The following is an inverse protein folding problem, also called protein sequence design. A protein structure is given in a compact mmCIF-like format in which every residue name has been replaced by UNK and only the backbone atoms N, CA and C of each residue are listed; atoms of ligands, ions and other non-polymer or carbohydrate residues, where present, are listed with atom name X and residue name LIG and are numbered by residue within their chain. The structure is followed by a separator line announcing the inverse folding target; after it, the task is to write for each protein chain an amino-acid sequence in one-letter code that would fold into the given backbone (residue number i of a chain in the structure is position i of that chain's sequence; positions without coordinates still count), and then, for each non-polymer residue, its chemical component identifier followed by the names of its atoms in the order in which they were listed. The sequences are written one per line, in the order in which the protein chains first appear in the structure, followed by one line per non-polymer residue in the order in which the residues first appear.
data_IF_529400499738
#
_entry.id   IF_529400499738
#
_cell.length_a   1.000
_cell.length_b   1.000
_cell.length_c   1.000
_cell.angle_alpha   90.00
_cell.angle_beta   90.00
_cell.angle_gamma   90.00
#
_symmetry.space_group_name_H-M   'P 1'
#
loop_
_entity.id
_entity.type
_entity.pdbx_description
1 polymer ?
#
# COMPACT_ATOMS: atom_id res chain seq x y z
N UNK A 1 2.39 8.25 8.76
CA UNK A 1 0.93 7.16 9.20
C UNK A 1 1.61 6.42 10.51
N UNK A 2 0.95 6.41 11.26
CA UNK A 2 1.33 6.00 12.65
C UNK A 2 1.12 4.02 12.46
N UNK A 3 2.02 3.64 13.41
CA UNK A 3 2.69 2.26 13.17
C UNK A 3 0.86 1.44 13.83
N UNK A 4 0.19 2.61 14.68
CA UNK A 4 -1.22 1.66 15.35
C UNK A 4 -2.44 1.40 14.42
N UNK A 5 -2.13 2.39 13.36
CA UNK A 5 -3.24 3.09 12.65
C UNK A 5 -2.54 1.86 11.40
N UNK A 6 -1.94 1.29 10.93
CA UNK A 6 -1.31 0.45 10.02
C UNK A 6 -1.87 -0.91 10.65
N UNK A 7 -1.78 -1.64 11.92
CA UNK A 7 -1.95 -2.42 12.33
C UNK A 7 -3.66 -2.24 12.85
N UNK A 8 -4.42 -1.27 12.83
CA UNK A 8 -5.53 -1.47 12.91
C UNK A 8 -5.91 -1.77 11.28
N UNK A 9 -5.20 -1.31 10.29
CA UNK A 9 -5.98 -1.26 9.18
C UNK A 9 -5.62 -2.96 8.54
N UNK A 10 -4.83 -3.11 8.71
CA UNK A 10 -4.57 -5.05 8.71
C UNK A 10 -5.23 -5.98 9.46
N UNK A 11 -5.62 -5.52 10.53
CA UNK A 11 -6.99 -6.39 11.50
C UNK A 11 -7.98 -6.43 10.75
N UNK A 12 -8.28 -5.53 10.46
CA UNK A 12 -9.28 -5.15 9.48
C UNK A 12 -9.09 -5.71 8.56
N UNK A 13 -8.44 -5.61 7.47
CA UNK A 13 -8.38 -6.51 6.65
C UNK A 13 -8.38 -8.07 6.83
N UNK A 14 -7.75 -8.90 7.97
CA UNK A 14 -8.24 -10.11 7.87
C UNK A 14 -9.37 -10.23 8.75
N UNK A 15 -9.39 -9.49 9.52
CA UNK A 15 -11.65 -10.05 9.57
C UNK A 15 -12.12 -9.57 8.34
N UNK A 16 -12.48 -9.12 7.24
CA UNK A 16 -13.20 -8.91 5.53
C UNK A 16 -12.98 -10.14 5.41
N UNK A 17 -11.96 -11.01 5.01
CA UNK A 17 -11.26 -12.44 5.34
C UNK A 17 -12.21 -13.51 5.65
N UNK A 18 -13.00 -13.10 6.48
CA UNK A 18 -13.64 -14.33 6.98
C UNK A 18 -14.62 -14.45 6.56
N UNK A 19 -15.45 -15.71 6.22
CA UNK A 19 -16.82 -16.26 5.71
C UNK A 19 -17.48 -15.37 6.54
N UNK A 20 -18.48 -15.01 6.17
CA UNK A 20 -19.44 -13.99 6.46
C UNK A 20 -19.43 -12.97 7.49
N UNK A 21 -18.26 -12.34 7.78
CA UNK A 21 -17.57 -11.46 8.63
C UNK A 21 -18.69 -10.16 8.84
N UNK A 22 -19.65 -9.64 7.72
CA UNK A 22 -20.28 -8.30 7.36
C UNK A 22 -21.78 -8.81 8.41
N UNK A 23 -22.07 -10.47 8.66
CA UNK A 23 -23.11 -10.70 10.07
C UNK A 23 -22.48 -11.06 11.06
N UNK A 24 -21.22 -11.90 11.06
CA UNK A 24 -20.34 -11.73 12.44
C UNK A 24 -20.19 -10.57 13.28
N UNK A 25 -19.89 -9.54 12.52
CA UNK A 25 -19.43 -8.28 13.43
C UNK A 25 -20.81 -7.89 13.99
N UNK A 26 -21.83 -8.04 14.17
CA UNK A 26 -22.93 -7.80 14.48
C UNK A 26 -23.20 -8.47 15.88
N UNK A 27 -22.58 -9.46 15.73
CA UNK A 27 -22.70 -10.66 17.37
C UNK A 27 -21.58 -10.25 18.22
N UNK A 28 -22.23 -10.10 19.36
CA UNK A 28 -20.95 -10.01 20.48
C UNK A 28 -20.52 -10.91 21.06
N UNK A 29 -21.40 -11.92 21.12
CA UNK A 29 -20.30 -13.45 21.55
C UNK A 29 -19.14 -13.54 20.50
N UNK A 30 -19.11 -14.08 19.04
CA UNK A 30 -18.07 -13.91 18.35
C UNK A 30 -17.16 -12.56 18.02
N UNK A 31 -17.65 -11.37 18.25
CA UNK A 31 -16.69 -10.05 18.30
C UNK A 31 -15.79 -10.06 19.63
N UNK A 32 -16.27 -10.35 21.00
CA UNK A 32 -15.70 -11.33 22.12
C UNK A 32 -14.58 -12.07 21.72
N UNK A 33 -15.13 -13.21 21.34
CA UNK A 33 -14.03 -14.36 20.67
C UNK A 33 -12.93 -13.88 19.70
N UNK A 34 -13.39 -12.99 18.90
CA UNK A 34 -12.11 -12.06 17.67
C UNK A 34 -10.97 -10.97 19.03
N UNK A 35 -11.70 -10.48 20.12
CA UNK A 35 -11.22 -9.73 20.92
C UNK A 35 -10.19 -10.63 21.54
N UNK A 36 -10.54 -11.47 22.14
CA UNK A 36 -9.65 -12.97 23.14
C UNK A 36 -8.43 -13.01 22.25
N UNK A 37 -9.00 -13.56 21.03
CA UNK A 37 -7.67 -13.90 19.73
C UNK A 37 -6.80 -12.84 19.60
N UNK A 38 -7.33 -11.56 19.51
CA UNK A 38 -6.68 -10.32 19.35
C UNK A 38 -5.39 -10.59 20.30
N UNK A 39 -6.43 -10.41 22.00
CA UNK A 39 -5.59 -10.28 22.76
C UNK A 39 -4.18 -11.35 23.11
N UNK A 40 -4.56 -12.35 22.68
CA UNK A 40 -3.61 -13.76 22.73
C UNK A 40 -2.59 -13.66 21.59
N UNK A 41 -2.53 -13.38 20.61
CA UNK A 41 -1.72 -13.08 19.46
C UNK A 41 -0.31 -12.50 19.90
N UNK A 42 1.04 -12.68 19.55
CA UNK A 42 1.94 -12.02 19.94
C UNK A 42 1.95 -10.47 18.55
N UNK A 43 2.48 -9.74 18.67
CA UNK A 43 2.19 -8.72 17.66
C UNK A 43 3.77 -8.34 16.85
N UNK A 44 4.59 -9.15 17.15
CA UNK A 44 5.98 -8.91 16.74
C UNK A 44 6.18 -9.15 15.52
N UNK A 45 5.44 -10.50 14.78
CA UNK A 45 5.28 -10.23 13.22
C UNK A 45 4.28 -9.55 12.48
N UNK A 46 3.25 -8.51 13.03
CA UNK A 46 3.03 -7.14 12.75
C UNK A 46 3.32 -6.41 12.42
N UNK A 47 4.61 -5.97 13.95
CA UNK A 47 5.31 -5.19 13.70
C UNK A 47 6.16 -4.75 12.45
N UNK A 48 7.15 -6.30 12.42
CA UNK A 48 7.63 -6.46 12.04
C UNK A 48 7.08 -6.28 10.33
N UNK A 49 6.30 -7.32 9.82
CA UNK A 49 5.47 -6.33 8.26
C UNK A 49 5.17 -5.03 8.63
N UNK A 50 4.95 -4.44 9.30
CA UNK A 50 4.62 -2.70 9.52
C UNK A 50 5.98 -2.01 8.99
N UNK A 51 6.94 -2.81 9.55
CA UNK A 51 8.62 -1.48 9.56
C UNK A 51 9.41 -2.67 8.89
N UNK A 52 8.87 -3.66 7.87
CA UNK A 52 9.62 -4.58 6.79
C UNK A 52 10.47 -3.81 6.30
N UNK A 53 10.61 -2.99 5.70
CA UNK A 53 11.53 -1.98 4.72
C UNK A 53 12.57 -1.13 5.96
N UNK A 54 12.16 -0.78 6.71
CA UNK A 54 12.40 0.42 8.41
C UNK A 54 13.12 -0.51 8.77
N UNK A 55 13.53 -2.11 8.76
CA UNK A 55 13.81 -2.75 9.97
C UNK A 55 15.40 -2.08 10.44
N UNK A 56 15.77 -1.45 11.87
CA UNK A 56 16.78 -0.96 12.27
C UNK A 56 16.81 0.51 12.07
N UNK A 57 15.91 1.41 11.19
CA UNK A 57 15.66 2.88 10.89
C UNK A 57 14.56 3.22 11.36
N UNK A 58 13.44 2.32 11.89
CA UNK A 58 12.05 2.45 12.47
C UNK A 58 12.26 2.79 13.86
N UNK A 59 11.20 3.30 14.27
CA UNK A 59 10.73 3.60 16.08
C UNK A 59 11.13 2.69 16.35
N UNK A 60 11.60 1.55 18.14
CA UNK A 60 11.76 0.63 18.87
C UNK A 60 9.87 -0.01 18.90
N UNK A 61 9.98 -1.45 18.96
CA UNK A 61 8.82 -1.79 18.79
C UNK A 61 8.25 -1.32 20.25
N UNK A 62 7.32 -0.59 20.73
CA UNK A 62 6.22 -0.22 21.85
C UNK A 62 6.41 -1.38 22.67
N UNK A 63 6.54 -1.76 24.01
CA UNK A 63 6.60 -2.89 25.13
C UNK A 63 4.65 -3.27 25.34
N UNK A 64 4.38 -2.02 25.28
CA UNK A 64 2.90 -2.01 24.97
C UNK A 64 2.26 -2.79 24.01
N UNK A 65 0.82 -3.40 23.89
CA UNK A 65 -0.05 -3.50 23.10
C UNK A 65 -0.19 -2.44 21.94
N UNK A 66 -0.04 -2.16 20.70
CA UNK A 66 -0.09 -1.81 19.29
C UNK A 66 -2.04 -1.78 19.10
N UNK A 67 -2.56 -3.38 19.36
CA UNK A 67 -4.09 -3.16 18.98
C UNK A 67 -4.47 -3.28 20.72
N UNK A 68 -4.54 -1.94 21.24
CA UNK A 68 -5.11 -1.71 22.15
C UNK A 68 -6.41 -2.12 22.40
N UNK A 69 -7.67 -2.27 23.17
CA UNK A 69 -9.61 -2.31 23.44
C UNK A 69 -9.81 -1.58 23.09
N UNK A 70 -9.23 -0.40 23.21
CA UNK A 70 -10.02 0.95 22.63
C UNK A 70 -9.68 0.83 20.89
N UNK A 71 -8.69 0.47 20.84
CA UNK A 71 -8.16 0.34 18.65
C UNK A 71 -8.82 -0.72 18.65
N UNK A 72 -9.41 -2.11 19.32
CA UNK A 72 -9.79 -3.15 18.75
C UNK A 72 -11.28 -2.70 18.41
N UNK A 73 -12.08 -2.06 19.25
CA UNK A 73 -13.44 -1.47 19.55
C UNK A 73 -14.04 -0.05 18.49
N UNK A 74 -12.70 0.20 18.23
CA UNK A 74 -12.86 1.39 17.47
C UNK A 74 -12.83 1.06 15.80
N UNK A 75 -11.68 -1.23 15.30
CA UNK A 75 -12.15 -1.70 14.75
C UNK A 75 -12.91 -2.47 14.16
N UNK A 76 -14.02 -2.44 15.28
CA UNK A 76 -15.43 -3.15 15.32
C UNK A 76 -16.32 -2.54 14.61
N UNK A 77 -16.05 -1.26 15.31
CA UNK A 77 -17.62 0.08 15.05
C UNK A 77 -17.28 0.01 13.35
N UNK A 78 -16.04 0.61 12.98
CA UNK A 78 -15.95 0.82 11.64
C UNK A 78 -16.18 -0.40 10.63
N UNK A 79 -15.76 -1.97 10.99
CA UNK A 79 -16.23 -2.78 10.13
C UNK A 79 -17.90 -3.28 10.37
N UNK A 80 -18.54 -2.57 11.43
CA UNK A 80 -20.15 -2.67 11.00
C UNK A 80 -20.43 -1.55 10.23
N UNK A 81 -19.52 -0.10 10.02
CA UNK A 81 -20.10 0.52 8.86
C UNK A 81 -19.56 0.15 7.78
N UNK A 82 -18.61 -0.51 7.11
CA UNK A 82 -18.33 -1.40 5.83
C UNK A 82 -19.14 -2.12 5.53
N UNK A 83 -19.71 -3.27 6.96
CA UNK A 83 -20.83 -4.35 6.18
C UNK A 83 -21.87 -3.72 6.24
N UNK A 84 -22.35 -2.32 6.39
CA UNK A 84 -23.66 -1.81 6.17
C UNK A 84 -23.78 -1.21 4.45
N UNK A 85 -21.97 -0.60 3.96
CA UNK A 85 -21.76 -0.89 2.85
C UNK A 85 -21.99 -1.78 1.67
N UNK A 86 -21.12 -2.52 1.83
CA UNK A 86 -21.06 -4.10 1.65
C UNK A 86 -21.91 -5.33 1.27
N UNK A 87 -23.10 -4.74 2.43
CA UNK A 87 -24.62 -5.52 2.28
C UNK A 87 -25.04 -4.78 0.87
N UNK A 88 -25.33 -3.17 0.58
CA UNK A 88 -25.98 -2.51 -0.47
C UNK A 88 -24.38 -2.33 -2.13
N UNK A 89 -23.55 -1.96 -1.67
CA UNK A 89 -22.50 -2.44 -2.73
C UNK A 89 -22.16 -3.56 -3.24
N UNK A 90 -21.95 -4.47 -2.58
CA UNK A 90 -20.69 -6.21 -2.55
C UNK A 90 -19.39 -5.83 -2.85
N UNK A 91 -19.09 -4.52 -2.17
CA UNK A 91 -17.65 -3.98 -2.00
C UNK A 91 -16.92 -4.03 -0.97
N UNK A 92 -15.97 -4.17 -0.97
CA UNK A 92 -15.34 -4.12 0.46
C UNK A 92 -14.20 -2.98 0.67
N UNK A 93 -14.49 -1.47 1.20
CA UNK A 93 -13.11 -0.68 1.30
C UNK A 93 -12.08 -1.43 2.50
N UNK A 94 -10.98 -1.78 2.06
CA UNK A 94 -10.06 -2.39 2.90
C UNK A 94 -9.22 -1.45 2.73
N UNK A 95 -8.03 -1.77 3.63
CA UNK A 95 -6.52 -1.48 3.59
C UNK A 95 -6.71 0.40 3.73
N UNK A 96 -7.84 0.92 4.29
CA UNK A 96 -8.61 2.25 4.23
C UNK A 96 -8.05 3.20 4.96
N UNK A 97 -7.04 4.30 4.37
CA UNK A 97 -6.58 5.13 5.35
C UNK A 97 -6.49 6.95 4.72
N UNK A 98 -6.24 7.56 4.78
CA UNK A 98 -6.19 8.98 4.60
C UNK A 98 -6.07 8.90 3.19
N UNK A 99 -6.81 9.27 2.16
CA UNK A 99 -5.68 9.73 0.66
C UNK A 99 -5.79 8.24 0.20
N UNK A 100 -5.96 7.07 0.46
CA UNK A 100 -5.77 5.75 -0.38
C UNK A 100 -6.72 4.66 0.34
N UNK A 101 -7.19 3.88 -0.60
CA UNK A 101 -8.69 3.10 -0.55
C UNK A 101 -8.10 1.54 -1.50
N UNK A 102 -8.37 0.61 -0.75
CA UNK A 102 -8.62 -0.65 -1.85
C UNK A 102 -9.48 -1.09 -1.81
N UNK A 103 -10.11 -1.30 -3.08
CA UNK A 103 -11.47 -2.06 -2.77
C UNK A 103 -11.15 -3.55 -3.02
N UNK A 104 -12.36 -4.76 -2.62
CA UNK A 104 -12.07 -5.67 -2.49
C UNK A 104 -13.31 -6.83 -2.69
N UNK A 105 -13.66 -7.74 -3.33
CA UNK A 105 -14.95 -8.35 -3.17
C UNK A 105 -14.62 -9.34 -3.89
N UNK A 106 -15.23 -10.52 -3.40
CA UNK A 106 -15.13 -12.04 -3.48
C UNK A 106 -16.56 -12.37 -4.46
N UNK A 107 -17.65 -11.43 -4.17
CA UNK A 107 -18.98 -11.47 -5.00
C UNK A 107 -19.64 -11.21 -6.21
N UNK A 108 -18.63 -9.81 -6.10
CA UNK A 108 -18.45 -9.06 -7.39
C UNK A 108 -18.94 -9.33 -8.90
N UNK A 109 -17.57 -10.31 -9.11
CA UNK A 109 -18.18 -10.86 -10.12
C UNK A 109 -18.85 -12.38 -10.44
N UNK A 110 -19.75 -12.04 -11.53
CA UNK A 110 -20.99 -13.43 -11.16
C UNK A 110 -20.72 -15.14 -12.26
N UNK A 111 -20.93 -16.04 -11.60
CA UNK A 111 -20.46 -17.02 -12.38
C UNK A 111 -20.84 -17.10 -13.79
N UNK A 112 -21.74 -16.63 -14.63
CA UNK A 112 -21.66 -16.97 -16.15
C UNK A 112 -20.28 -15.84 -16.49
N UNK A 113 -20.36 -14.71 -16.15
CA UNK A 113 -18.61 -13.79 -16.29
C UNK A 113 -17.86 -14.22 -16.23
N UNK A 114 -17.21 -15.26 -15.25
CA UNK A 114 -16.31 -15.71 -14.80
C UNK A 114 -16.22 -17.25 -15.78
N UNK A 115 -17.14 -17.86 -15.91
CA UNK A 115 -17.22 -18.89 -17.09
C UNK A 115 -16.55 -18.27 -18.67
N UNK A 116 -17.00 -17.73 -18.77
CA UNK A 116 -17.15 -16.54 -19.97
C UNK A 116 -15.33 -15.72 -20.01
N UNK A 117 -14.91 -15.47 -19.49
CA UNK A 117 -13.31 -15.21 -18.76
C UNK A 117 -12.42 -16.57 -18.71
N UNK A 118 -12.85 -17.79 -18.30
CA UNK A 118 -12.10 -18.76 -18.27
C UNK A 118 -12.25 -19.19 -20.14
N UNK A 119 -13.22 -18.89 -20.64
CA UNK A 119 -13.26 -19.43 -22.02
C UNK A 119 -12.44 -18.70 -23.22
N UNK A 120 -12.49 -17.59 -22.24
CA UNK A 120 -11.49 -16.37 -23.39
C UNK A 120 -10.28 -16.45 -22.83
N UNK A 121 -9.70 -17.39 -21.69
CA UNK A 121 -8.76 -17.63 -21.52
C UNK A 121 -8.16 -18.84 -22.13
N UNK A 122 -9.09 -20.29 -22.21
CA UNK A 122 -8.82 -21.10 -22.96
C UNK A 122 -8.32 -21.05 -24.19
N UNK A 123 -9.48 -20.03 -24.66
CA UNK A 123 -9.41 -19.99 -26.39
C UNK A 123 -8.07 -18.88 -27.06
N UNK A 124 -7.20 -18.06 -26.03
CA UNK A 124 -6.48 -17.35 -26.38
C UNK A 124 -5.14 -18.64 -26.47
N UNK A 125 -5.28 -19.60 -24.80
CA UNK A 125 -4.46 -20.10 -24.99
C UNK A 125 -3.87 -21.45 -25.93
N UNK A 126 -5.27 -21.53 -26.64
CA UNK A 126 -5.34 -23.06 -28.16
C UNK A 126 -4.75 -22.11 -29.00
N UNK A 127 -4.83 -20.48 -29.01
CA UNK A 127 -4.44 -20.05 -30.14
C UNK A 127 -3.04 -19.90 -30.29
N UNK A 128 -2.46 -19.69 -29.24
CA UNK A 128 -1.09 -19.43 -29.02
C UNK A 128 -0.20 -20.92 -28.58
N UNK A 129 -0.95 -22.09 -28.81
CA UNK A 129 0.12 -23.61 -28.19
C UNK A 129 0.89 -23.91 -29.02
N UNK A 130 1.06 -23.17 -30.26
CA UNK A 130 2.38 -23.19 -31.42
C UNK A 130 3.38 -22.51 -31.41
N UNK A 131 2.84 -20.96 -30.52
CA UNK A 131 4.20 -20.11 -30.04
C UNK A 131 3.82 -19.23 -29.01
N UNK A 132 4.48 -19.94 -28.23
CA UNK A 132 3.96 -19.31 -26.44
C UNK A 132 4.92 -18.71 -26.20
N UNK A 133 4.21 -16.73 -25.77
CA UNK A 133 5.28 -16.08 -24.99
C UNK A 133 5.35 -15.81 -24.09
N UNK A 134 6.22 -16.79 -23.26
CA UNK A 134 6.49 -17.11 -21.96
C UNK A 134 7.20 -15.64 -21.61
N UNK A 135 6.42 -15.28 -20.05
CA UNK A 135 7.14 -14.13 -19.28
C UNK A 135 8.08 -14.11 -18.91
N UNK A 136 9.40 -13.00 -19.28
CA UNK A 136 10.43 -12.95 -19.39
C UNK A 136 10.84 -13.47 -18.10
N UNK A 137 12.31 -14.21 -17.95
CA UNK A 137 12.50 -14.45 -16.67
C UNK A 137 11.51 -16.00 -15.24
N UNK A 138 11.14 -15.83 -15.61
CA UNK A 138 9.33 -16.47 -15.37
C UNK A 138 9.70 -17.90 -15.26
N UNK A 139 11.20 -18.13 -16.00
CA UNK A 139 11.54 -19.87 -15.63
C UNK A 139 9.96 -20.78 -16.81
N UNK A 140 9.36 -20.06 -17.77
CA UNK A 140 8.51 -20.67 -18.39
C UNK A 140 7.16 -21.11 -17.94
N UNK A 141 7.21 -20.15 -16.51
CA UNK A 141 5.80 -20.93 -16.17
C UNK A 141 4.67 -19.82 -16.02
N UNK A 142 5.00 -18.14 -16.67
CA UNK A 142 3.95 -17.28 -16.80
C UNK A 142 4.33 -17.08 -18.53
N UNK A 143 2.80 -17.63 -18.56
CA UNK A 143 1.77 -17.79 -20.34
C UNK A 143 1.63 -16.14 -20.30
N UNK A 144 2.05 -14.94 -21.34
CA UNK A 144 1.12 -13.77 -21.54
C UNK A 144 0.36 -14.08 -22.49
N UNK A 145 -1.13 -13.89 -22.39
CA UNK A 145 -2.07 -14.57 -23.26
C UNK A 145 -2.44 -13.00 -24.11
N UNK A 146 -2.95 -11.73 -23.34
CA UNK A 146 -2.72 -10.35 -23.42
C UNK A 146 -1.76 -9.63 -22.82
N UNK A 147 -0.83 -9.45 -23.36
CA UNK A 147 0.55 -8.53 -22.24
C UNK A 147 0.72 -7.02 -22.74
N UNK A 148 0.66 -5.70 -22.30
CA UNK A 148 1.04 -4.61 -22.64
C UNK A 148 2.27 -4.50 -22.93
N UNK A 149 2.91 -4.85 -22.61
CA UNK A 149 4.79 -5.35 -23.48
C UNK A 149 5.29 -5.97 -24.48
N UNK A 150 4.25 -6.43 -25.46
CA UNK A 150 4.36 -7.16 -25.85
C UNK A 150 4.39 -6.74 -27.50
N UNK A 151 3.70 -5.76 -27.09
CA UNK A 151 3.99 -4.67 -28.58
C UNK A 151 3.39 -3.53 -28.31
N UNK A 152 4.53 -2.48 -27.60
CA UNK A 152 4.21 -1.47 -27.33
C UNK A 152 4.94 -0.74 -28.64
N UNK A 153 4.56 0.81 -28.08
CA UNK A 153 4.46 2.20 -29.33
C UNK A 153 6.46 2.18 -28.98
N UNK A 154 7.47 2.04 -29.87
CA UNK A 154 8.50 1.98 -29.66
C UNK A 154 8.48 3.48 -30.30
N UNK A 155 9.44 4.53 -29.14
CA UNK A 155 9.38 5.99 -30.23
C UNK A 155 10.49 5.74 -31.07
N UNK A 156 10.30 6.84 -31.97
CA UNK A 156 11.65 7.33 -33.38
C UNK A 156 11.19 5.41 -34.12
N UNK A 157 10.29 4.57 -34.20
CA UNK A 157 10.04 3.14 -34.45
C UNK A 157 9.15 2.84 -35.03
N UNK A 158 7.98 2.68 -34.00
CA UNK A 158 6.48 2.70 -34.10
C UNK A 158 5.50 3.80 -35.03
N UNK A 159 4.79 3.11 -36.05
CA UNK A 159 4.09 4.24 -36.32
C UNK A 159 2.94 5.06 -35.54
N UNK A 160 2.92 6.03 -36.00
CA UNK A 160 2.16 6.77 -35.30
C UNK A 160 1.17 7.20 -35.98
N UNK A 161 -0.38 7.42 -36.40
CA UNK A 161 -1.53 8.23 -36.50
C UNK A 161 -1.53 8.79 -36.10
N UNK A 162 -1.72 10.32 -36.05
CA UNK A 162 -1.97 11.49 -35.66
C UNK A 162 -3.48 11.90 -35.74
N UNK A 163 -3.90 12.05 -36.69
CA UNK A 163 -5.23 12.83 -37.29
C UNK A 163 -6.38 11.83 -37.36
N UNK A 164 -6.32 10.26 -37.28
CA UNK A 164 -7.49 9.59 -37.06
C UNK A 164 -7.20 8.77 -35.84
N UNK A 165 -8.56 7.90 -35.09
CA UNK A 165 -8.94 7.34 -34.17
C UNK A 165 -8.78 5.88 -35.11
N UNK A 166 -7.94 4.60 -34.57
CA UNK A 166 -8.44 3.55 -35.02
C UNK A 166 -9.33 2.91 -34.82
N UNK A 167 -10.61 2.22 -35.13
CA UNK A 167 -11.40 1.70 -34.35
C UNK A 167 -10.82 0.28 -34.13
N UNK A 168 -11.98 -0.65 -33.51
CA UNK A 168 -12.00 -1.97 -33.74
C UNK A 168 -12.22 -2.25 -34.91
N UNK A 169 -12.95 -2.43 -35.51
CA UNK A 169 -13.91 -3.16 -36.84
C UNK A 169 -12.82 -3.47 -37.88
N UNK A 170 -12.27 -1.95 -38.17
CA UNK A 170 -11.31 -1.11 -38.98
C UNK A 170 -9.75 -1.16 -38.95
N UNK A 171 -9.13 -1.28 -37.27
CA UNK A 171 -7.98 -1.88 -37.28
C UNK A 171 -6.95 -2.29 -38.02
N UNK A 172 -7.18 -3.07 -38.52
CA UNK A 172 -6.44 -4.52 -39.96
C UNK A 172 -6.30 -3.37 -41.18
N UNK A 173 -6.87 -2.06 -41.50
CA UNK A 173 -7.09 -1.26 -42.90
C UNK A 173 -6.10 -0.21 -42.07
N UNK A 174 -5.65 -0.19 -41.01
CA UNK A 174 -4.46 0.66 -40.55
C UNK A 174 -3.14 -0.07 -40.75
N UNK A 175 -3.12 -1.51 -40.72
CA UNK A 175 -1.66 -2.00 -40.67
C UNK A 175 -1.00 -1.07 -42.18
N UNK A 176 0.61 -1.21 -41.08
CA UNK A 176 1.54 -0.68 -41.89
C UNK A 176 1.57 0.59 -42.15
N UNK A 177 0.12 1.96 -41.44
CA UNK A 177 -0.02 3.01 -41.90
C UNK A 177 0.54 3.99 -40.74
N UNK A 178 0.85 5.31 -41.04
CA UNK A 178 0.97 6.52 -40.23
C UNK A 178 2.34 6.57 -40.04
N UNK A 179 3.11 7.16 -39.21
CA UNK A 179 5.01 7.77 -39.02
C UNK A 179 5.20 7.81 -37.94
N UNK A 180 6.74 7.24 -37.53
CA UNK A 180 7.04 7.31 -36.10
C UNK A 180 6.99 7.97 -35.85
N UNK A 181 7.10 8.95 -34.05
CA UNK A 181 6.84 9.82 -33.21
C UNK A 181 7.92 10.19 -32.73
N UNK A 182 9.04 11.05 -32.61
CA UNK A 182 9.72 11.51 -31.60
C UNK A 182 9.39 11.05 -30.06
N UNK A 183 10.13 10.37 -29.46
CA UNK A 183 9.55 10.37 -27.81
C UNK A 183 9.70 11.27 -27.06
N UNK A 184 8.87 11.61 -26.26
CA UNK A 184 8.34 13.17 -25.91
C UNK A 184 9.24 12.89 -24.14
N UNK A 185 10.27 13.68 -23.29
CA UNK A 185 10.99 14.17 -22.31
C UNK A 185 9.64 14.54 -21.61
N UNK A 186 9.98 14.41 -20.03
CA UNK A 186 8.85 14.75 -19.31
C UNK A 186 9.69 16.44 -19.21
N UNK A 187 8.26 17.24 -19.25
CA UNK A 187 8.69 18.68 -19.03
C UNK A 187 9.02 18.81 -17.13
N UNK A 188 10.63 18.50 -17.11
CA UNK A 188 10.89 19.21 -16.12
C UNK A 188 10.73 20.59 -15.68
N UNK A 189 9.48 21.01 -14.66
CA UNK A 189 10.21 22.27 -14.43
C UNK A 189 10.78 22.58 -13.40
N UNK A 190 12.28 23.01 -13.83
CA UNK A 190 13.75 23.43 -12.70
C UNK A 190 13.16 24.85 -11.91
N UNK A 191 12.68 23.79 -10.76
CA UNK A 191 12.64 24.81 -9.81
C UNK A 191 14.21 24.95 -9.08
N UNK A 192 15.10 25.88 -9.37
CA UNK A 192 16.66 26.06 -8.88
C UNK A 192 16.64 25.81 -7.38
N UNK A 193 15.63 26.08 -6.65
CA UNK A 193 15.58 26.65 -5.34
C UNK A 193 15.16 25.48 -4.13
N UNK A 194 14.91 23.98 -4.86
CA UNK A 194 14.44 22.81 -3.51
C UNK A 194 15.63 21.90 -3.87
N UNK A 195 16.50 21.24 -3.42
CA UNK A 195 17.62 20.30 -3.55
C UNK A 195 16.97 19.53 -2.21
N UNK A 196 15.28 18.95 -2.09
CA UNK A 196 14.96 18.03 -1.15
C UNK A 196 14.01 17.26 -1.65
N UNK A 197 13.84 15.88 -1.65
CA UNK A 197 12.93 14.95 -2.09
C UNK A 197 11.70 14.75 -1.46
N UNK A 198 10.78 15.74 -1.08
CA UNK A 198 9.53 16.00 -0.40
C UNK A 198 8.43 15.20 -1.25
N UNK A 199 7.68 14.58 -0.54
CA UNK A 199 6.30 13.52 -1.16
C UNK A 199 5.52 15.33 -1.46
N UNK A 200 5.20 14.96 -2.80
CA UNK A 200 4.52 16.09 -3.93
C UNK A 200 5.78 16.78 -4.22
N UNK A 201 6.93 16.83 -4.31
CA UNK A 201 8.29 17.40 -4.91
C UNK A 201 7.31 17.03 -6.04
N UNK A 202 7.14 17.76 -7.11
CA UNK A 202 7.07 17.85 -8.67
C UNK A 202 8.21 17.27 -9.28
N UNK A 203 9.07 17.24 -9.14
CA UNK A 203 10.18 16.60 -10.13
C UNK A 203 9.96 14.94 -9.94
N UNK A 204 9.31 14.33 -11.45
CA UNK A 204 9.40 13.20 -11.29
C UNK A 204 10.92 12.47 -12.10
N UNK A 205 11.27 11.07 -10.66
CA UNK A 205 12.90 10.76 -10.95
C UNK A 205 12.81 10.16 -12.34
N UNK A 206 13.64 10.42 -13.32
CA UNK A 206 13.75 9.53 -14.75
C UNK A 206 13.60 8.18 -14.53
N UNK A 207 13.70 7.60 -13.65
CA UNK A 207 13.62 5.80 -13.82
C UNK A 207 11.88 5.65 -13.92
N UNK A 208 11.08 6.56 -13.49
CA UNK A 208 9.74 6.51 -13.30
C UNK A 208 9.36 6.93 -14.88
N UNK A 209 9.78 7.23 -15.52
CA UNK A 209 9.42 7.98 -17.27
C UNK A 209 10.25 6.91 -18.40
N UNK A 210 9.17 6.82 -19.31
CA UNK A 210 10.37 6.19 -20.63
C UNK A 210 10.08 7.16 -21.58
N UNK A 211 11.06 7.59 -22.56
CA UNK A 211 11.43 7.74 -23.38
C UNK A 211 11.91 7.02 -24.46
N UNK A 212 11.51 5.90 -24.72
CA UNK A 212 12.30 4.77 -24.88
C UNK A 212 10.74 4.01 -26.13
N UNK A 213 9.82 3.99 -25.12
CA UNK A 213 8.49 3.05 -25.12
C UNK A 213 7.20 3.71 -24.21
N UNK A 214 5.77 3.16 -25.05
CA UNK A 214 4.94 3.29 -23.92
C UNK A 214 3.92 2.26 -24.20
N UNK A 215 3.49 1.85 -23.33
CA UNK A 215 2.20 1.11 -23.27
C UNK A 215 1.16 1.85 -23.76
N UNK A 216 0.65 0.91 -25.34
CA UNK A 216 -1.27 1.86 -26.01
C UNK A 216 -2.16 1.24 -24.81
N UNK A 217 -2.98 2.19 -24.72
CA UNK A 217 -4.23 1.63 -23.91
C UNK A 217 -5.00 1.14 -25.44
N UNK A 218 -6.41 0.86 -24.66
CA UNK A 218 -7.49 1.13 -26.20
C UNK A 218 -8.28 1.80 -25.07
N UNK A 219 -8.92 2.73 -26.23
CA UNK A 219 -10.38 3.83 -25.89
C UNK A 219 -11.28 2.96 -25.51
N UNK A 220 -12.80 3.37 -24.38
CA UNK A 220 -13.43 2.39 -24.27
C UNK A 220 -14.62 3.34 -23.94
N UNK A 221 -15.59 3.65 -24.69
CA UNK A 221 -16.77 4.71 -24.67
C UNK A 221 -17.87 3.98 -23.79
N UNK A 222 -18.87 4.78 -24.17
CA UNK A 222 -20.17 4.39 -22.77
C UNK A 222 -21.13 4.46 -23.76
N UNK A 223 -21.84 3.68 -23.70
CA UNK A 223 -23.26 2.85 -24.74
C UNK A 223 -24.71 4.15 -24.26
N UNK A 224 -25.84 4.39 -24.94
CA UNK A 224 -26.92 4.77 -24.24
C UNK A 224 -27.34 4.57 -22.84
N UNK A 225 -27.14 3.02 -22.68
CA UNK A 225 -27.60 2.06 -21.74
C UNK A 225 -26.55 2.43 -20.47
N UNK A 226 -25.30 2.89 -21.04
CA UNK A 226 -24.47 2.87 -19.59
C UNK A 226 -23.21 2.05 -19.63
N UNK A 227 -23.52 1.11 -20.56
CA UNK A 227 -22.21 -0.54 -20.63
C UNK A 227 -21.11 0.21 -21.86
N UNK A 228 -20.22 -0.34 -20.93
CA UNK A 228 -18.39 0.29 -21.45
C UNK A 228 -18.64 -0.90 -23.36
N UNK A 229 -17.88 -0.02 -23.93
CA UNK A 229 -17.66 -0.48 -25.41
C UNK A 229 -15.93 -0.04 -25.69
N UNK A 230 -15.75 -1.26 -26.17
CA UNK A 230 -14.52 -0.86 -26.94
C UNK A 230 -14.17 0.31 -28.04
N UNK A 231 -13.68 1.01 -28.53
CA UNK A 231 -13.95 2.13 -29.49
C UNK A 231 -12.80 2.39 -30.15
N UNK A 232 -11.45 1.68 -29.60
CA UNK A 232 -10.14 1.11 -30.43
C UNK A 232 -10.16 -0.11 -29.69
N UNK A 233 -9.07 -0.72 -30.71
CA UNK A 233 -8.39 -1.83 -30.35
C UNK A 233 -7.83 -2.35 -28.76
N UNK A 234 -7.88 -3.32 -28.38
CA UNK A 234 -7.07 -3.89 -27.19
C UNK A 234 -5.96 -4.65 -28.28
N UNK A 235 -4.42 -3.76 -27.71
CA UNK A 235 -3.37 -4.29 -27.96
C UNK A 235 -2.99 -5.45 -27.71
N UNK A 236 -2.66 -6.05 -28.65
CA UNK A 236 -2.03 -8.33 -28.71
C UNK A 236 -3.92 -9.32 -28.57
N UNK A 237 -5.13 -8.20 -29.10
CA UNK A 237 -5.90 -8.62 -29.27
C UNK A 237 -6.68 -8.57 -30.98
N UNK A 238 -6.65 -9.92 -31.69
CA UNK A 238 -7.10 -9.60 -32.74
C UNK A 238 -8.56 -9.38 -33.06
N UNK A 239 -8.83 -8.09 -33.06
CA UNK A 239 -11.01 -7.92 -33.25
C UNK A 239 -11.84 -8.46 -33.78
N UNK A 240 -10.95 -8.75 -35.04
CA UNK A 240 -12.33 -10.18 -35.53
C UNK A 240 -12.50 -11.60 -35.80
N UNK A 241 -11.20 -12.08 -34.94
CA UNK A 241 -11.04 -13.63 -34.55
C UNK A 241 -11.67 -13.41 -33.22
N UNK A 242 -11.57 -12.64 -32.47
CA UNK A 242 -12.38 -12.77 -30.68
C UNK A 242 -13.03 -11.26 -30.77
N UNK A 243 -13.99 -11.50 -31.52
CA UNK A 243 -14.76 -10.47 -30.87
C UNK A 243 -15.81 -10.88 -29.30
N UNK A 244 -15.69 -12.22 -29.17
CA UNK A 244 -16.65 -12.48 -28.35
C UNK A 244 -15.46 -12.20 -26.59
N UNK A 245 -14.18 -11.97 -27.03
CA UNK A 245 -13.32 -11.57 -25.98
C UNK A 245 -13.53 -10.41 -25.72
N UNK A 246 -13.85 -9.42 -26.34
CA UNK A 246 -13.71 -8.16 -26.22
C UNK A 246 -15.20 -7.49 -25.74
N UNK A 247 -15.98 -8.47 -26.44
CA UNK A 247 -17.64 -8.18 -25.16
C UNK A 247 -17.76 -9.03 -23.68
N UNK A 248 -16.48 -9.70 -23.50
CA UNK A 248 -16.27 -10.53 -22.18
C UNK A 248 -15.45 -9.84 -21.31
N UNK A 249 -14.65 -8.32 -21.83
CA UNK A 249 -14.09 -7.95 -21.09
C UNK A 249 -14.78 -6.62 -20.93
N UNK A 250 -15.92 -5.80 -21.98
CA UNK A 250 -16.83 -5.08 -21.51
C UNK A 250 -17.49 -4.96 -20.70
N UNK A 251 -18.21 -6.19 -20.51
CA UNK A 251 -18.75 -6.60 -19.23
C UNK A 251 -17.95 -6.63 -17.96
N UNK A 252 -16.65 -7.11 -18.65
CA UNK A 252 -15.76 -6.80 -16.66
C UNK A 252 -15.50 -5.50 -16.35
N UNK A 253 -15.46 -4.60 -17.54
CA UNK A 253 -15.25 -3.21 -17.46
C UNK A 253 -16.38 -3.05 -16.17
N UNK A 254 -17.88 -2.81 -17.16
CA UNK A 254 -18.99 -2.64 -16.19
C UNK A 254 -18.85 -2.84 -14.86
N UNK A 255 -18.62 -4.00 -14.37
CA UNK A 255 -18.40 -4.61 -13.04
C UNK A 255 -17.42 -4.12 -11.94
N UNK A 256 -16.39 -3.76 -13.12
CA UNK A 256 -15.12 -2.59 -12.41
C UNK A 256 -15.35 -1.83 -11.62
N UNK A 257 -15.75 -1.08 -12.85
CA UNK A 257 -16.14 0.65 -12.52
C UNK A 257 -16.79 1.18 -11.30
N UNK A 258 -17.63 0.64 -10.96
CA UNK A 258 -17.99 0.85 -9.26
C UNK A 258 -16.91 0.97 -8.06
N UNK A 259 -15.94 0.01 -8.52
CA UNK A 259 -14.68 -0.48 -8.02
C UNK A 259 -14.10 1.19 -7.69
N UNK A 260 -13.83 1.58 -8.97
CA UNK A 260 -13.16 2.81 -9.49
C UNK A 260 -13.70 3.75 -9.14
N UNK A 261 -14.64 4.02 -9.01
CA UNK A 261 -15.62 5.02 -8.60
C UNK A 261 -15.48 5.27 -7.14
N UNK A 262 -15.25 4.33 -6.41
CA UNK A 262 -14.50 4.66 -4.78
C UNK A 262 -13.57 4.81 -4.72
N UNK A 263 -12.51 4.38 -5.23
CA UNK A 263 -10.84 4.59 -5.00
C UNK A 263 -10.36 5.81 -5.97
N UNK A 264 -10.84 6.13 -6.77
CA UNK A 264 -10.27 7.19 -7.05
C UNK A 264 -10.97 8.66 -7.38
N UNK A 265 -9.86 9.24 -6.65
CA UNK A 265 -10.29 10.85 -5.86
C UNK A 265 -10.54 12.23 -7.34
N UNK A 266 -11.12 12.73 -7.10
CA UNK A 266 -11.01 14.19 -7.76
C UNK A 266 -10.92 15.36 -6.95
N UNK A 267 -9.37 15.93 -7.20
CA UNK A 267 -9.31 17.27 -6.30
C UNK A 267 -8.82 18.23 -7.58
N UNK A 268 -10.48 18.79 -7.88
CA UNK A 268 -10.94 19.44 -8.60
C UNK A 268 -10.03 20.86 -8.19
N UNK A 269 -9.66 21.58 -7.11
CA UNK A 269 -9.31 22.17 -6.20
C UNK A 269 -8.48 21.76 -4.87
N UNK A 270 -7.39 22.53 -4.37
CA UNK A 270 -7.42 22.14 -2.93
C UNK A 270 -8.01 22.63 -2.10
N UNK A 271 -8.32 21.26 -1.51
CA UNK A 271 -9.68 21.43 -0.31
C UNK A 271 -10.91 21.51 -0.50
N UNK A 272 -10.98 21.09 -1.72
CA UNK A 272 -12.48 20.60 -2.48
C UNK A 272 -12.55 18.96 -2.54
N UNK A 273 -11.97 18.43 -1.76
CA UNK A 273 -12.29 16.92 -2.05
C UNK A 273 -13.62 16.07 -2.06
N UNK A 274 -13.64 15.87 -2.63
CA UNK A 274 -15.02 15.16 -2.71
C UNK A 274 -14.36 12.59 -2.45
N UNK A 275 -14.42 12.36 -1.67
CA UNK A 275 -14.29 10.96 -1.15
C UNK A 275 -14.92 10.18 -0.75
N UNK A 276 -15.15 9.09 -0.78
CA UNK A 276 -16.06 8.02 -0.48
C UNK A 276 -14.99 6.97 0.28
N UNK A 277 -15.23 7.22 1.84
CA UNK A 277 -14.70 6.20 2.84
C UNK A 277 -13.91 7.54 3.52
N UNK A 278 -12.72 7.26 3.65
CA UNK A 278 -11.81 8.19 4.60
C UNK A 278 -10.78 9.26 4.31
N UNK A 279 -10.97 10.35 5.23
CA UNK A 279 -9.97 11.50 4.50
C UNK A 279 -9.32 11.97 5.78
N UNK A 280 -9.33 11.14 7.02
CA UNK A 280 -8.52 11.55 8.24
C UNK A 280 -8.55 10.58 9.00
N UNK A 281 -6.98 10.47 9.36
CA UNK A 281 -6.39 9.23 10.35
C UNK A 281 -7.32 9.46 11.57
N UNK A 282 -6.91 7.76 11.86
CA UNK A 282 -8.16 7.39 13.36
C UNK A 282 -7.35 8.38 14.47
N UNK A 283 -5.77 8.59 14.29
CA UNK A 283 -5.36 9.21 15.49
C UNK A 283 -5.18 11.23 15.52
N UNK A 284 -5.34 11.44 16.69
CA UNK A 284 -5.02 13.15 16.97
C UNK A 284 -3.48 12.90 16.35
N UNK A 285 -3.51 14.25 15.50
CA UNK A 285 -1.68 14.14 15.27
C UNK A 285 -1.26 15.10 16.25
N UNK A 286 0.07 14.45 17.24
CA UNK A 286 1.24 15.39 17.77
C UNK A 286 1.82 16.26 17.07
N UNK A 287 1.19 17.39 17.68
CA UNK A 287 1.96 18.60 17.21
C UNK A 287 2.89 19.47 17.71
N UNK A 288 3.34 18.86 19.10
CA UNK A 288 4.30 19.05 19.80
C UNK A 288 4.72 17.95 20.75
N UNK A 289 5.76 17.73 20.73
CA UNK A 289 6.15 16.38 22.00
C UNK A 289 7.38 16.76 22.42
N UNK A 290 7.70 16.57 23.58
CA UNK A 290 9.27 17.03 24.04
C UNK A 290 9.39 15.77 25.12
N UNK A 291 10.98 16.09 25.20
CA UNK A 291 11.79 14.86 26.02
C UNK A 291 11.27 14.94 27.74
N UNK A 292 11.47 16.11 28.16
CA UNK A 292 10.43 17.03 29.17
C UNK A 292 9.26 16.79 29.69
N UNK A 293 8.82 16.22 28.85
CA UNK A 293 7.34 16.40 29.30
C UNK A 293 6.97 14.46 29.80
N UNK A 294 6.96 14.58 31.24
CA UNK A 294 7.22 12.92 31.70
C UNK A 294 5.77 12.67 31.84
N UNK A 295 4.59 13.37 31.52
CA UNK A 295 3.18 12.51 30.98
C UNK A 295 3.25 12.12 29.76
N UNK A 296 4.39 12.30 28.74
CA UNK A 296 4.17 11.67 27.26
C UNK A 296 5.32 9.84 27.74
N UNK A 297 5.31 9.53 28.72
CA UNK A 297 6.69 8.62 29.10
C UNK A 297 5.93 7.38 30.28
N UNK A 298 6.08 6.21 29.87
CA UNK A 298 5.68 4.87 30.42
C UNK A 298 7.18 4.14 30.63
N UNK A 299 6.98 3.45 32.13
CA UNK A 299 6.40 4.30 33.33
C UNK A 299 6.91 5.50 33.94
N UNK A 300 6.35 5.97 34.78
CA UNK A 300 6.85 7.22 35.09
C UNK A 300 8.42 6.92 35.97
N UNK A 301 9.29 8.37 35.93
CA UNK A 301 10.14 8.54 36.49
C UNK A 301 10.13 7.68 38.77
N UNK A 302 10.77 6.94 38.54
CA UNK A 302 10.94 6.50 40.24
C UNK A 302 12.12 6.44 40.09
N UNK A 303 13.19 7.25 41.29
CA UNK A 303 14.08 7.08 41.32
C UNK A 303 14.75 6.00 42.37
N UNK A 304 14.02 5.13 43.05
CA UNK A 304 14.29 3.83 43.86
C UNK A 304 14.20 2.89 42.74
N UNK A 305 13.11 2.79 41.95
CA UNK A 305 13.01 1.66 40.93
C UNK A 305 14.29 1.69 39.72
N UNK A 306 14.11 2.69 39.61
CA UNK A 306 15.06 3.10 38.37
C UNK A 306 17.05 3.27 38.55
N UNK A 307 17.30 3.51 39.97
CA UNK A 307 18.71 3.46 40.22
C UNK A 307 18.76 1.62 40.22
N UNK A 308 17.82 1.01 40.68
CA UNK A 308 18.13 -0.50 40.90
C UNK A 308 17.70 -1.54 39.31
N UNK A 309 17.27 -0.79 38.40
CA UNK A 309 16.93 -1.35 37.38
C UNK A 309 17.78 -2.06 36.65
N UNK A 310 17.78 -2.80 35.99
CA UNK A 310 18.63 -3.94 35.35
C UNK A 310 18.89 -2.99 33.73
N UNK A 311 19.61 -2.10 33.41
CA UNK A 311 19.52 -1.42 32.21
C UNK A 311 20.86 -0.75 32.49
N UNK A 312 21.82 -1.73 31.67
CA UNK A 312 23.01 -1.73 30.76
C UNK A 312 23.53 0.13 30.16
N UNK A 313 24.38 0.74 30.63
CA UNK A 313 24.79 1.78 29.90
C UNK A 313 26.28 1.67 29.47
N UNK A 314 25.91 2.32 27.75
CA UNK A 314 27.13 1.96 27.57
C UNK A 314 28.54 2.87 28.24
N UNK A 315 29.41 2.70 27.52
CA UNK A 315 30.81 3.54 27.90
C UNK A 315 30.68 5.13 27.64
N UNK A 316 29.95 5.25 26.54
CA UNK A 316 29.65 6.60 26.40
C UNK A 316 28.69 7.48 27.24
N UNK A 317 27.44 6.71 27.21
CA UNK A 317 26.48 7.20 28.13
C UNK A 317 27.22 7.92 29.77
N UNK A 318 28.14 6.49 29.99
CA UNK A 318 28.14 6.42 31.45
C UNK A 318 29.37 7.63 31.25
N UNK A 319 30.23 7.98 30.38
CA UNK A 319 31.30 9.10 30.39
C UNK A 319 30.40 10.74 30.34
N UNK A 320 29.45 10.87 29.46
CA UNK A 320 28.05 11.87 29.19
C UNK A 320 27.79 11.89 30.62
N UNK A 321 27.49 11.40 31.38
CA UNK A 321 26.65 11.65 32.79
C UNK A 321 27.46 12.52 33.34
N UNK A 322 28.75 11.64 33.84
CA UNK A 322 29.74 12.20 34.60
C UNK A 322 30.29 13.56 34.19
N UNK A 323 30.73 13.90 33.13
CA UNK A 323 30.77 14.66 32.58
C UNK A 323 29.78 15.99 32.88
N UNK A 324 28.32 15.36 32.40
CA UNK A 324 27.25 16.73 32.70
C UNK A 324 27.68 16.86 34.33
N UNK A 325 27.39 16.24 35.15
CA UNK A 325 27.22 16.00 36.66
C UNK A 325 28.60 16.82 37.00
N UNK A 326 30.01 16.65 36.79
CA UNK A 326 30.57 17.39 36.68
C UNK A 326 30.83 18.86 36.60
N UNK A 327 29.94 19.30 35.64
CA UNK A 327 30.02 20.80 35.54
C UNK A 327 29.07 21.45 35.69
N UNK A 328 28.20 20.82 36.84
CA UNK A 328 27.19 21.22 37.45
C UNK A 328 27.35 21.46 39.24
N UNK A 329 28.70 20.60 39.85
CA UNK A 329 28.84 20.57 40.98
C UNK A 329 30.03 21.86 41.09
N UNK A 330 29.65 22.63 42.77
CA UNK A 330 30.14 23.69 43.31
C UNK A 330 31.59 23.73 43.59
N UNK A 331 31.87 22.58 43.84
CA UNK A 331 33.84 22.22 44.23
C UNK A 331 33.82 20.32 43.38
N UNK A 332 34.04 20.76 42.04
CA UNK A 332 34.54 19.25 41.92
C UNK A 332 35.57 18.62 42.04
N UNK A 333 35.72 16.92 42.68
CA UNK A 333 36.53 16.63 43.13
C UNK A 333 37.63 16.36 42.13
N UNK A 334 38.86 15.91 42.33
CA UNK A 334 40.21 15.71 41.24
C UNK A 334 39.86 14.44 40.74
N UNK A 335 39.79 14.73 38.91
CA UNK A 335 39.57 13.56 38.23
C UNK A 335 40.48 12.63 38.14
N UNK A 336 40.47 11.14 38.56
CA UNK A 336 42.13 10.16 38.46
C UNK A 336 41.79 9.82 37.26
N UNK A 337 42.22 10.08 36.01
CA UNK A 337 42.51 9.66 34.51
C UNK A 337 42.77 8.37 34.55
N UNK A 338 43.50 7.27 34.95
CA UNK A 338 44.17 6.15 34.40
C UNK A 338 43.04 5.17 35.15
N UNK A 339 42.87 5.34 36.45
CA UNK A 339 41.46 4.65 37.05
C UNK A 339 40.12 4.53 36.18
N UNK A 340 40.08 6.10 36.27
CA UNK A 340 38.35 6.24 35.25
C UNK A 340 38.99 5.38 33.99
N UNK A 341 39.87 5.42 33.29
CA UNK A 341 40.31 4.62 32.22
C UNK A 341 39.83 2.87 32.03
N UNK A 342 39.97 2.91 33.06
CA UNK A 342 39.96 1.45 33.50
C UNK A 342 38.65 0.67 33.61
N UNK A 343 37.94 1.85 34.95
CA UNK A 343 36.50 1.21 35.38
C UNK A 343 35.39 1.28 34.08
N UNK A 344 36.18 2.47 33.43
CA UNK A 344 35.22 2.47 31.77
C UNK A 344 35.61 1.18 30.67
N UNK A 345 37.06 0.70 30.66
CA UNK A 345 37.50 -0.25 30.34
C UNK A 345 36.74 -1.76 30.26
N UNK A 346 36.47 -1.72 31.83
CA UNK A 346 35.67 -2.94 32.74
C UNK A 346 34.17 -2.62 33.28
N UNK A 347 33.68 -1.42 32.10
CA UNK A 347 32.18 -1.04 31.95
C UNK A 347 31.63 -0.94 33.50
N UNK A 348 32.38 -0.63 34.41
CA UNK A 348 31.91 -0.23 36.08
C UNK A 348 31.25 1.15 35.68
N UNK A 349 30.52 1.80 37.00
CA UNK A 349 29.68 3.15 37.13
C UNK A 349 31.01 4.09 37.28
N UNK A 350 30.77 4.99 37.06
CA UNK A 350 31.58 6.39 37.01
C UNK A 350 32.24 6.43 38.81
N UNK A 351 33.06 7.39 38.87
CA UNK A 351 34.10 7.52 40.51
C UNK A 351 33.43 8.34 40.87
N UNK A 352 32.96 9.55 39.97
CA UNK A 352 32.57 10.97 40.95
C UNK A 352 31.37 10.46 42.25
N UNK A 353 31.81 11.27 43.28
CA UNK A 353 30.80 11.25 44.23
C UNK A 353 29.99 12.50 43.49
N UNK A 354 29.75 12.75 42.34
CA UNK A 354 29.04 13.85 42.17
C UNK A 354 27.69 13.27 41.25
N UNK A 355 27.80 11.92 40.83
CA UNK A 355 26.50 11.56 40.12
C UNK A 355 25.67 10.69 41.03
N UNK A 356 24.63 11.77 41.09
CA UNK A 356 23.95 11.17 42.60
C UNK A 356 22.62 9.81 41.85
N UNK A 357 22.51 9.08 42.39
CA UNK A 357 21.59 8.27 42.81
C UNK A 357 20.25 8.54 41.77
N UNK A 358 19.87 9.91 41.82
CA UNK A 358 18.66 10.69 40.71
C UNK A 358 19.34 10.69 39.28
N UNK A 359 20.08 11.68 39.16
CA UNK A 359 20.82 11.50 38.09
C UNK A 359 21.40 9.93 37.04
N UNK A 360 21.69 9.03 37.79
CA UNK A 360 21.59 7.51 37.80
C UNK A 360 20.68 7.13 37.34
N UNK A 361 19.37 7.13 37.62
CA UNK A 361 18.52 6.62 37.87
C UNK A 361 17.76 7.15 36.56
N UNK A 362 17.51 8.38 36.12
CA UNK A 362 16.90 9.28 34.95
C UNK A 362 17.84 8.50 34.11
N UNK A 363 19.14 8.57 34.09
CA UNK A 363 19.50 8.10 32.34
C UNK A 363 19.25 6.62 32.33
N UNK A 364 19.03 5.28 33.11
CA UNK A 364 18.60 4.57 32.69
C UNK A 364 16.91 4.80 32.83
N UNK A 365 16.16 5.31 33.24
CA UNK A 365 14.40 5.64 32.82
C UNK A 365 14.76 6.36 31.43
N UNK A 366 15.24 6.95 30.80
CA UNK A 366 15.30 7.66 29.64
C UNK A 366 15.71 6.43 28.59
N UNK A 367 16.68 5.72 28.73
CA UNK A 367 16.63 4.18 28.35
C UNK A 367 15.76 3.15 28.35
N UNK A 368 14.82 3.33 29.30
CA UNK A 368 14.00 2.30 29.62
C UNK A 368 13.03 2.27 28.76
N UNK A 369 12.59 4.11 29.62
CA UNK A 369 10.89 4.66 29.49
C UNK A 369 10.58 4.10 27.84
N UNK A 370 9.19 4.02 27.29
CA UNK A 370 8.39 3.89 26.02
C UNK A 370 7.42 5.43 25.92
N UNK A 371 7.68 5.88 24.89
CA UNK A 371 6.11 6.43 24.67
C UNK A 371 4.83 6.10 24.95
N UNK A 372 4.29 6.92 25.39
CA UNK A 372 2.85 6.68 25.73
C UNK A 372 1.75 6.71 24.34
N UNK A 373 1.61 6.03 23.61
CA UNK A 373 1.20 5.87 22.45
C UNK A 373 -0.52 6.31 22.41
N UNK A 374 -0.80 7.58 21.59
CA UNK A 374 -2.25 7.43 21.89
C UNK A 374 -3.66 6.58 21.18
N UNK A 375 -4.15 6.62 21.79
CA UNK A 375 -5.35 5.33 21.43
C UNK A 375 -5.98 6.22 20.50
N UNK A 376 -6.67 5.81 19.35
CA UNK A 376 -8.04 6.22 18.62
C UNK A 376 -8.72 7.31 18.99
N UNK A 377 -9.26 8.13 18.18
CA UNK A 377 -10.44 9.62 18.33
C UNK A 377 -11.51 8.39 18.59
N UNK A 378 -12.42 9.04 19.25
CA UNK A 378 -13.65 8.60 19.47
C UNK A 378 -14.45 8.25 17.78
N UNK A 379 -14.96 7.23 17.21
CA UNK A 379 -15.51 6.84 16.36
C UNK A 379 -16.47 7.99 15.92
N UNK A 380 -16.44 8.27 14.58
CA UNK A 380 -17.47 8.93 13.77
C UNK A 380 -18.11 7.94 12.50
N UNK A 381 -19.36 7.82 12.29
CA UNK A 381 -19.55 6.92 11.43
C UNK A 381 -18.97 7.50 9.91
N UNK A 382 -18.89 6.13 8.89
CA UNK A 382 -17.90 6.67 7.35
C UNK A 382 -18.96 6.85 6.76
N UNK A 383 -19.16 7.52 5.43
CA UNK A 383 -20.05 7.11 4.69
C UNK A 383 -19.12 6.70 3.39
N UNK A 384 -19.36 5.65 2.87
CA UNK A 384 -18.61 4.84 1.88
C UNK A 384 -18.80 4.92 0.65
N UNK A 385 -20.40 5.74 0.78
CA UNK A 385 -20.87 6.10 -1.02
C UNK A 385 -19.98 7.08 -1.61
N UNK A 386 -19.44 6.04 -3.02
CA UNK A 386 -18.58 7.34 -4.35
C UNK A 386 -19.77 8.53 -4.57
N UNK A 387 -19.16 9.30 -4.39
CA UNK A 387 -19.92 10.91 -4.57
C UNK A 387 -19.59 11.07 -6.54
N UNK A 388 -19.29 10.59 -6.99
CA UNK A 388 -19.18 10.78 -8.39
C UNK A 388 -19.01 8.88 -9.18
N UNK A 389 -19.72 9.09 -10.08
CA UNK A 389 -19.52 8.15 -11.20
C UNK A 389 -18.39 8.96 -12.48
N UNK A 390 -17.56 7.92 -12.68
CA UNK A 390 -16.89 7.96 -13.95
C UNK A 390 -17.35 7.51 -15.39
N UNK A 391 -18.68 6.79 -14.96
CA UNK A 391 -19.82 6.90 -15.92
C UNK A 391 -20.15 7.70 -16.55
N UNK A 392 -20.80 8.46 -15.90
CA UNK A 392 -21.57 9.60 -15.97
C UNK A 392 -20.18 10.89 -16.21
N UNK A 393 -19.66 11.35 -15.57
CA UNK A 393 -18.55 11.81 -15.85
C UNK A 393 -17.76 11.98 -17.09
N UNK A 394 -17.34 10.68 -17.17
CA UNK A 394 -16.71 10.37 -18.90
C UNK A 394 -17.70 10.04 -19.79
N UNK A 395 -18.52 10.48 -19.41
CA UNK A 395 -19.67 9.70 -20.87
C UNK A 395 -19.31 10.18 -21.91
N UNK A 396 -19.24 11.40 -22.67
CA UNK A 396 -18.32 12.03 -23.29
C UNK A 396 -17.29 11.63 -24.28
N UNK A 397 -16.59 11.49 -23.31
CA UNK A 397 -14.73 11.12 -23.96
C UNK A 397 -14.02 9.98 -23.51
N UNK A 398 -15.02 9.34 -23.32
CA UNK A 398 -14.60 7.78 -22.77
C UNK A 398 -13.54 7.45 -21.80
N UNK A 399 -13.01 6.32 -21.62
CA UNK A 399 -12.00 6.00 -20.81
C UNK A 399 -10.69 5.32 -21.57
N UNK A 400 -10.08 5.42 -21.20
CA UNK A 400 -8.47 4.35 -21.55
C UNK A 400 -8.35 3.20 -20.63
N UNK A 401 -8.25 2.15 -21.04
CA UNK A 401 -7.91 0.67 -20.35
C UNK A 401 -6.81 0.09 -21.21
N UNK A 402 -5.62 -0.40 -20.05
CA UNK A 402 -4.82 -1.40 -20.87
C UNK A 402 -5.62 -2.73 -20.24
N UNK A 403 -5.42 -3.96 -20.92
CA UNK A 403 -5.67 -4.57 -20.63
C UNK A 403 -4.52 -6.12 -20.76
N UNK A 404 -4.69 -6.95 -19.50
CA UNK A 404 -3.00 -7.75 -19.23
C UNK A 404 -3.92 -9.11 -18.47
N UNK A 405 -3.46 -10.27 -19.61
CA UNK A 405 -4.06 -11.18 -19.28
C UNK A 405 -3.41 -12.61 -19.05
N UNK A 406 -2.94 -13.14 -17.99
CA UNK A 406 -1.96 -14.14 -18.02
C UNK A 406 -2.23 -15.27 -17.12
N UNK A 407 -1.84 -16.33 -17.77
CA UNK A 407 -1.54 -17.50 -17.06
C UNK A 407 -0.49 -18.17 -16.11
N UNK A 408 -0.73 -18.67 -15.33
CA UNK A 408 0.68 -19.44 -14.61
C UNK A 408 0.04 -19.88 -14.28
N UNK A 409 1.55 -21.16 -14.75
CA UNK A 409 1.49 -22.77 -15.14
C UNK A 409 2.59 -23.66 -13.93
N UNK A 410 2.47 -24.37 -13.06
CA UNK A 410 3.08 -24.73 -12.31
C UNK A 410 3.33 -26.42 -12.38
N UNK A 411 4.12 -27.06 -13.08
CA UNK A 411 4.38 -28.89 -12.93
C UNK A 411 5.06 -29.13 -11.74
N UNK A 412 5.26 -30.37 -11.86
CA UNK A 412 5.71 -31.26 -11.11
C UNK A 412 7.25 -30.99 -11.25
N UNK A 413 8.14 -30.51 -11.81
CA UNK A 413 8.92 -30.14 -12.28
C UNK A 413 9.54 -28.74 -12.03
N UNK A 414 8.60 -27.73 -12.02
CA UNK A 414 8.18 -26.32 -11.60
C UNK A 414 7.71 -25.83 -10.46
N UNK A 415 7.43 -26.28 -9.57
CA UNK A 415 6.47 -26.23 -8.81
C UNK A 415 6.05 -25.15 -7.66
N UNK A 416 6.98 -23.70 -8.07
CA UNK A 416 6.54 -23.21 -6.67
C UNK A 416 6.98 -21.75 -7.85
N UNK A 417 6.13 -20.61 -7.86
CA UNK A 417 6.22 -19.50 -8.32
C UNK A 417 6.42 -18.46 -7.13
N UNK A 418 7.62 -18.15 -6.94
CA UNK A 418 8.08 -16.69 -5.58
C UNK A 418 7.21 -15.68 -5.90
N UNK A 419 6.89 -14.87 -4.59
CA UNK A 419 6.24 -13.94 -4.66
C UNK A 419 6.87 -12.74 -5.47
N UNK A 420 6.60 -11.97 -6.66
CA UNK A 420 7.29 -11.23 -7.34
C UNK A 420 7.56 -9.46 -6.41
N UNK A 421 8.60 -9.37 -7.04
CA UNK A 421 9.39 -8.04 -6.69
C UNK A 421 8.10 -6.99 -6.20
N UNK A 422 8.20 -6.16 -5.36
CA UNK A 422 7.56 -4.90 -5.28
C UNK A 422 7.35 -4.34 -6.51
N UNK A 423 6.20 -3.41 -7.25
CA UNK A 423 6.23 -3.30 -8.73
C UNK A 423 4.81 -1.85 -8.18
N UNK A 424 4.95 -1.21 -9.47
CA UNK A 424 3.95 -0.23 -9.84
C UNK A 424 3.59 -0.47 -11.50
N UNK A 425 2.71 -0.53 -11.79
CA UNK A 425 1.85 -0.57 -13.51
C UNK A 425 2.57 -0.25 -14.21
N UNK A 426 3.29 -0.33 -15.31
CA UNK A 426 3.53 0.79 -16.14
C UNK A 426 4.17 1.90 -15.48
N UNK A 427 4.56 3.04 -16.52
CA UNK A 427 5.57 4.42 -15.78
C UNK A 427 4.69 5.45 -15.91
N UNK A 428 5.19 6.46 -15.45
CA UNK A 428 4.05 7.99 -15.74
C UNK A 428 3.64 8.11 -17.09
N UNK A 429 4.45 8.05 -18.32
CA UNK A 429 3.75 8.23 -19.70
C UNK A 429 2.65 7.45 -19.40
N UNK A 430 2.61 6.30 -18.71
CA UNK A 430 1.14 5.70 -19.46
C UNK A 430 -0.14 5.94 -18.52
N UNK A 431 0.17 7.25 -17.44
CA UNK A 431 -0.57 7.53 -16.84
C UNK A 431 -2.21 6.78 -16.18
N UNK A 432 -1.37 5.56 -15.69
CA UNK A 432 -1.97 4.86 -14.76
C UNK A 432 -2.81 5.41 -13.68
N UNK A 433 -4.09 5.31 -13.48
CA UNK A 433 -4.77 6.29 -12.08
C UNK A 433 -5.09 4.65 -11.14
N UNK A 434 -5.36 3.96 -11.70
CA UNK A 434 -5.90 3.31 -10.76
C UNK A 434 -5.65 1.32 -11.66
N UNK A 435 -5.66 0.32 -11.10
CA UNK A 435 -5.15 -0.89 -11.19
C UNK A 435 -6.34 -2.10 -10.95
N UNK A 436 -6.98 -2.58 -11.84
CA UNK A 436 -8.23 -4.20 -10.90
C UNK A 436 -7.56 -5.42 -11.37
N UNK A 437 -7.56 -5.95 -10.76
CA UNK A 437 -6.69 -7.76 -10.44
C UNK A 437 -8.10 -8.59 -9.98
N UNK A 438 -8.23 -9.65 -11.18
CA UNK A 438 -9.30 -10.52 -10.67
C UNK A 438 -8.11 -11.96 -11.30
N UNK A 439 -8.55 -12.86 -10.17
CA UNK A 439 -8.15 -13.95 -10.28
C UNK A 439 -9.29 -15.03 -10.20
N UNK A 440 -9.56 -15.08 -11.56
CA UNK A 440 -10.91 -16.24 -11.87
C UNK A 440 -10.82 -17.27 -11.86
N UNK A 441 -9.67 -18.03 -11.84
CA UNK A 441 -9.35 -19.20 -11.97
C UNK A 441 -7.80 -19.85 -10.97
N UNK A 442 -8.08 -20.89 -10.52
CA UNK A 442 -7.33 -20.98 -9.26
C UNK A 442 -7.17 -22.53 -8.91
N UNK A 443 -6.51 -23.48 -9.64
CA UNK A 443 -7.04 -25.12 -9.48
C UNK A 443 -4.92 -25.91 -9.29
N UNK A 444 -5.43 -27.05 -7.46
CA UNK A 444 -4.35 -27.72 -7.65
C UNK A 444 -3.26 -26.51 -7.01
N UNK A 445 -3.18 -25.11 -6.26
CA UNK A 445 -2.16 -24.81 -5.97
C UNK A 445 -2.38 -24.09 -4.11
N UNK A 446 -1.66 -24.02 -3.42
CA UNK A 446 -1.54 -23.39 -2.44
C UNK A 446 -2.31 -22.06 -2.23
N UNK A 447 -2.92 -21.27 -1.09
CA UNK A 447 -3.64 -20.07 -0.95
C UNK A 447 -2.48 -19.37 -1.60
N UNK A 448 -2.53 -18.29 -2.72
CA UNK A 448 -2.21 -17.06 -2.92
C UNK A 448 -2.31 -16.09 -2.03
N UNK A 449 -1.68 -15.08 -1.91
CA UNK A 449 -1.86 -13.73 -1.34
C UNK A 449 -1.35 -12.70 -1.71
N UNK A 450 -2.08 -11.22 -2.10
CA UNK A 450 -1.87 -10.38 -2.47
C UNK A 450 -1.26 -9.51 -1.53
N UNK A 451 0.18 -8.57 -1.36
CA UNK A 451 0.21 -7.32 -0.34
C UNK A 451 0.73 -6.06 -1.35
N UNK A 452 0.21 -4.77 -0.59
CA UNK A 452 0.42 -3.83 -1.46
C UNK A 452 1.30 -2.75 0.28
N UNK A 453 2.00 -2.35 -0.58
CA UNK A 453 2.65 -0.68 -0.05
C UNK A 453 2.52 0.56 -0.19
N UNK A 454 2.48 0.92 1.08
CA UNK A 454 2.07 2.65 0.60
C UNK A 454 3.51 3.08 1.44
N UNK A 455 4.20 3.93 0.97
CA UNK A 455 5.36 4.95 1.37
C UNK A 455 4.64 5.68 2.57
N UNK A 456 4.73 5.82 3.67
CA UNK A 456 4.84 6.80 4.97
C UNK A 456 5.84 8.06 4.56
N UNK A 457 5.78 9.22 5.18
CA UNK A 457 6.64 10.12 5.71
C UNK A 457 7.59 9.39 6.46
N UNK A 458 8.81 9.59 6.82
CA UNK A 458 9.81 9.47 7.68
C UNK A 458 9.03 10.22 9.35
#
# INVERSE_FOLDING_TARGET
MPVKEVAMMILMDIFTDKPDWHKKVFDETIVQKWRDEARQQGEDGLYARILQDKLGQGPRKPRDRIITDAAFDYCVEELRGKARYFAQSGLIPTLDGPGNTIIKSDSFIDENLRRDLNRACYTLWKDQEGNVDWHPRSNDMVQNLIHPSMHNSVYDRSPFIQDEVVGVSNALDFMGKGEPVRGQTPLVRENEFRSQFGIGSGKVLPEYWSDKYQWLPANVGFRQDGSAEFTSYVNNLHPTKFPEIYRTIERLVDRVIPAWDHCLREVPRFGDETFAGRDKSRFEWMHEAFDEDDDLWTPEFDVEEFLHKDVELTHQELRDLEEECYHDAEDPVEFDEDEYQRRMNEGLPPLTPNVDDEAMAEVKWVKYRDAILPDPKSFEEIDYTPKQSLQEKFKKDGLQIIVKMVSIELTPEKPGFSAGSWHLEGQMNEKIAATALYYFDSENVTPSRLSFRMQTSS
#
